data_IF_938659534622
#
_entry.id   IF_938659534622
#
_cell.length_a   1.000
_cell.length_b   1.000
_cell.length_c   1.000
_cell.angle_alpha   90.00
_cell.angle_beta   90.00
_cell.angle_gamma   90.00
#
_symmetry.space_group_name_H-M   'P 1'
#
loop_
_entity.id
_entity.type
_entity.pdbx_description
1 polymer ?
#
# COMPACT_ATOMS: atom_id res chain seq x y z
N UNK A 1 -17.46 7.31 -0.41
CA UNK A 1 -18.11 6.01 0.78
C UNK A 1 -17.02 5.58 1.14
N UNK A 2 -16.79 5.72 2.35
CA UNK A 2 -15.86 4.74 3.32
C UNK A 2 -16.13 3.32 3.15
N UNK A 3 -15.66 2.55 2.19
CA UNK A 3 -15.78 1.32 2.06
C UNK A 3 -15.50 0.49 3.21
N UNK A 4 -15.74 -0.49 4.11
CA UNK A 4 -15.58 -1.13 5.39
C UNK A 4 -15.05 -2.12 4.04
N UNK A 5 -13.58 -2.23 4.65
CA UNK A 5 -12.66 -3.36 3.96
C UNK A 5 -13.03 -4.68 4.85
N UNK A 6 -13.05 -5.84 4.05
CA UNK A 6 -13.38 -6.88 4.66
C UNK A 6 -11.80 -7.19 5.89
N UNK A 7 -11.92 -7.63 7.13
CA UNK A 7 -11.03 -8.19 7.70
C UNK A 7 -10.81 -9.43 7.47
N UNK A 8 -10.11 -10.50 6.60
CA UNK A 8 -9.92 -12.02 6.92
C UNK A 8 -9.61 -11.38 8.62
N UNK A 9 -10.01 -12.05 9.12
CA UNK A 9 -10.24 -12.48 10.88
C UNK A 9 -8.53 -12.22 11.40
N UNK A 10 -7.78 -12.13 10.68
CA UNK A 10 -6.18 -11.89 10.97
C UNK A 10 -5.29 -10.95 10.32
N UNK A 11 -5.94 -9.99 9.15
CA UNK A 11 -5.48 -8.70 8.64
C UNK A 11 -6.22 -7.64 8.73
N UNK A 12 -5.87 -6.58 9.07
CA UNK A 12 -6.54 -5.48 9.60
C UNK A 12 -6.43 -4.72 7.99
N UNK A 13 -6.97 -3.29 8.19
CA UNK A 13 -7.89 -2.85 6.98
C UNK A 13 -6.76 -1.61 6.00
N UNK A 14 -5.63 -1.99 6.36
CA UNK A 14 -4.78 -0.84 5.50
C UNK A 14 -3.54 -1.43 5.06
N UNK A 15 -3.41 -1.62 3.92
CA UNK A 15 -1.79 -2.36 3.69
C UNK A 15 -1.61 -0.74 2.98
N UNK A 16 0.12 -1.31 2.56
CA UNK A 16 1.13 -0.60 1.96
C UNK A 16 1.06 -1.01 0.57
N UNK A 17 1.17 -0.41 -0.27
CA UNK A 17 1.27 -0.23 -1.59
C UNK A 17 2.66 -1.40 -1.84
N UNK A 18 2.60 -2.25 -2.98
CA UNK A 18 3.16 -2.58 -3.59
C UNK A 18 3.51 -3.18 -4.63
N UNK A 19 4.93 -2.32 -5.57
CA UNK A 19 4.54 -2.86 -6.81
C UNK A 19 4.68 -4.48 -7.28
N UNK A 20 4.30 -4.93 -8.65
CA UNK A 20 4.90 -5.99 -9.00
C UNK A 20 6.31 -6.43 -9.04
N UNK A 21 7.46 -5.83 -9.05
CA UNK A 21 8.51 -6.20 -8.63
C UNK A 21 8.90 -6.81 -7.60
N UNK A 22 8.14 -5.96 -6.51
CA UNK A 22 8.85 -6.11 -5.15
C UNK A 22 8.24 -7.21 -4.27
N UNK A 23 7.12 -7.95 -4.82
CA UNK A 23 6.35 -8.41 -4.75
C UNK A 23 7.19 -9.96 -4.17
N UNK A 24 8.00 -10.62 -4.92
CA UNK A 24 8.57 -11.54 -4.60
C UNK A 24 9.44 -11.39 -3.54
N UNK A 25 10.08 -10.42 -3.63
CA UNK A 25 11.39 -9.76 -2.52
C UNK A 25 10.57 -9.36 -1.11
N UNK A 26 9.51 -9.33 -1.23
CA UNK A 26 8.69 -8.93 0.01
C UNK A 26 7.86 -10.37 0.62
N UNK A 27 7.70 -10.96 -0.24
CA UNK A 27 7.44 -12.23 0.03
C UNK A 27 8.46 -13.45 0.87
N UNK A 28 9.95 -13.25 0.23
CA UNK A 28 10.91 -14.03 0.84
C UNK A 28 11.33 -13.38 2.09
N UNK A 29 11.15 -11.85 2.34
CA UNK A 29 11.67 -11.26 3.34
C UNK A 29 10.73 -11.68 4.44
N UNK A 30 9.58 -11.89 4.44
CA UNK A 30 8.18 -12.41 5.41
C UNK A 30 8.65 -13.54 5.63
N UNK A 31 9.43 -14.23 4.52
CA UNK A 31 9.57 -15.98 4.87
C UNK A 31 10.88 -16.36 6.21
N UNK A 32 11.81 -15.27 5.64
CA UNK A 32 13.38 -15.12 6.44
C UNK A 32 12.83 -14.74 8.06
N UNK A 33 12.03 -13.52 8.43
CA UNK A 33 11.74 -13.06 9.45
C UNK A 33 10.56 -13.84 10.03
N UNK A 34 9.93 -15.12 9.33
CA UNK A 34 8.68 -16.22 9.98
C UNK A 34 7.68 -15.14 10.48
N UNK A 35 7.13 -14.08 9.45
CA UNK A 35 6.45 -13.24 9.49
C UNK A 35 5.35 -13.94 8.33
N UNK A 36 3.71 -13.93 8.82
CA UNK A 36 2.99 -14.18 8.21
C UNK A 36 2.31 -12.92 7.55
N UNK A 37 2.33 -13.23 6.13
CA UNK A 37 1.71 -11.49 5.58
C UNK A 37 0.73 -12.18 4.44
N UNK A 38 -0.17 -11.39 3.82
CA UNK A 38 -1.04 -11.25 3.25
C UNK A 38 -1.03 -10.25 1.87
N UNK A 39 -0.69 -10.06 0.66
CA UNK A 39 -0.64 -9.53 -0.30
C UNK A 39 -1.61 -10.03 -1.51
N UNK A 40 -2.59 -8.95 -1.51
CA UNK A 40 -3.54 -8.79 -2.64
C UNK A 40 -3.27 -8.15 -3.52
N UNK A 41 -3.92 -8.17 -4.49
CA UNK A 41 -4.16 -7.24 -6.11
C UNK A 41 -4.56 -5.55 -5.64
N UNK A 42 -4.48 -4.63 -5.83
CA UNK A 42 -5.02 -3.53 -5.68
C UNK A 42 -5.67 -2.85 -6.96
N UNK A 43 -4.58 -2.90 -7.46
CA UNK A 43 -5.30 -1.85 -9.34
C UNK A 43 -4.73 -2.93 -10.43
N UNK A 44 -5.50 -3.28 -11.25
CA UNK A 44 -5.17 -3.81 -12.30
C UNK A 44 -6.06 -3.25 -13.54
N UNK A 45 -5.35 -3.54 -14.52
CA UNK A 45 -6.18 -2.94 -15.95
C UNK A 45 -6.40 -3.65 -17.15
N UNK A 46 -7.18 -3.58 -18.30
CA UNK A 46 -7.22 -3.90 -19.00
C UNK A 46 -8.10 -3.29 -20.35
N UNK A 47 -7.70 -3.65 -21.48
CA UNK A 47 -7.94 -2.85 -22.87
C UNK A 47 -9.78 -2.70 -22.80
N UNK A 48 -10.53 -3.58 -22.27
CA UNK A 48 -12.15 -2.86 -22.65
C UNK A 48 -12.73 -3.44 -21.26
N UNK A 49 -13.94 -2.80 -20.84
CA UNK A 49 -14.61 -3.14 -19.91
C UNK A 49 -15.29 -3.91 -19.62
N UNK A 50 -15.19 -5.32 -20.57
CA UNK A 50 -15.82 -6.77 -20.88
C UNK A 50 -14.98 -7.49 -20.27
N UNK A 51 -13.54 -6.87 -20.14
CA UNK A 51 -12.50 -7.98 -19.91
C UNK A 51 -11.94 -7.59 -18.65
N UNK A 52 -11.91 -8.70 -17.37
CA UNK A 52 -11.12 -8.55 -16.23
C UNK A 52 -9.69 -8.34 -16.14
N UNK A 53 -9.48 -7.56 -15.61
CA UNK A 53 -7.74 -7.46 -15.71
C UNK A 53 -7.12 -8.53 -16.13
N UNK A 54 -5.73 -7.88 -16.94
CA UNK A 54 -5.16 -8.66 -17.82
C UNK A 54 -3.55 -8.26 -17.31
N UNK A 55 -3.31 -7.52 -16.73
CA UNK A 55 -2.22 -6.88 -16.13
C UNK A 55 -2.16 -6.41 -14.39
N UNK A 56 -1.67 -6.25 -13.53
CA UNK A 56 -2.25 -6.14 -12.42
C UNK A 56 -0.48 -5.03 -12.06
N UNK A 57 -0.70 -3.64 -11.75
CA UNK A 57 -0.28 -2.59 -11.60
C UNK A 57 0.44 -2.35 -10.34
N UNK A 58 -0.36 -2.51 -9.23
CA UNK A 58 0.10 -2.63 -7.77
C UNK A 58 -0.64 -3.57 -7.23
N UNK A 59 -0.19 -4.13 -5.72
CA UNK A 59 -0.56 -4.83 -5.01
C UNK A 59 -0.77 -4.07 -3.66
N UNK A 60 -1.17 -4.87 -2.36
CA UNK A 60 -1.59 -4.14 -1.40
C UNK A 60 -1.09 -5.31 -0.17
N UNK A 61 0.21 -5.12 0.46
CA UNK A 61 0.12 -5.58 1.65
C UNK A 61 -0.13 -5.37 2.78
N UNK A 62 -1.15 -5.91 3.00
CA UNK A 62 -2.08 -6.29 3.93
C UNK A 62 -2.09 -5.90 5.86
N UNK A 63 -2.31 -5.19 6.51
CA UNK A 63 -2.31 -5.00 7.43
C UNK A 63 -2.52 -6.23 8.57
N UNK A 64 -2.24 -6.28 10.07
CA UNK A 64 -2.53 -7.11 10.88
C UNK A 64 -3.06 -6.30 12.24
N UNK A 65 -4.08 -6.95 12.75
CA UNK A 65 -4.97 -6.36 14.07
C UNK A 65 -3.63 -6.59 15.12
N UNK A 66 -3.16 -5.85 15.79
CA UNK A 66 -1.95 -5.90 16.29
C UNK A 66 -1.86 -4.70 17.08
N UNK A 67 -2.75 -4.25 17.99
CA UNK A 67 -2.17 -3.21 18.73
C UNK A 67 -3.22 -1.86 17.83
N UNK A 68 -4.42 -2.45 17.07
CA UNK A 68 -4.71 -1.82 15.80
C UNK A 68 -4.11 -1.91 14.53
N UNK A 69 -4.40 -1.43 13.92
CA UNK A 69 -3.71 -2.08 12.20
C UNK A 69 -2.82 -1.23 11.73
N UNK A 70 -1.84 -2.29 12.01
CA UNK A 70 -0.32 -2.37 12.06
C UNK A 70 0.46 -2.79 10.60
N UNK A 71 1.68 -2.39 10.16
CA UNK A 71 1.99 -3.40 9.19
C UNK A 71 2.86 -5.11 9.96
N UNK A 72 2.64 -5.69 8.99
CA UNK A 72 2.99 -7.40 9.83
C UNK A 72 4.86 -6.91 10.25
N UNK A 73 5.21 -6.09 9.33
CA UNK A 73 6.94 -6.20 9.63
C UNK A 73 7.27 -5.06 10.72
N UNK A 74 6.40 -4.31 11.59
CA UNK A 74 6.60 -3.46 12.63
C UNK A 74 6.92 -4.36 13.62
N UNK A 75 8.44 -3.90 14.34
CA UNK A 75 8.43 -4.76 15.53
C UNK A 75 7.60 -4.35 16.99
N UNK A 76 6.54 -4.76 17.06
CA UNK A 76 5.91 -4.49 18.35
C UNK A 76 6.00 -4.65 19.63
N UNK A 77 6.69 -5.88 19.46
CA UNK A 77 6.82 -6.42 20.72
C UNK A 77 8.07 -6.50 21.14
N UNK A 78 9.30 -6.21 20.82
CA UNK A 78 10.26 -5.72 21.14
C UNK A 78 10.90 -4.46 22.72
N UNK A 79 10.22 -3.95 22.62
CA UNK A 79 9.82 -2.66 23.44
C UNK A 79 10.84 -1.69 23.08
N UNK A 80 11.76 -1.77 21.69
CA UNK A 80 12.61 -1.09 20.92
C UNK A 80 12.11 0.45 20.63
N UNK A 81 12.34 1.32 20.19
CA UNK A 81 11.60 2.32 19.41
C UNK A 81 12.84 2.99 18.32
N UNK A 82 12.30 2.81 17.36
CA UNK A 82 12.81 3.66 15.68
C UNK A 82 13.48 5.06 16.28
N UNK A 83 14.27 5.58 15.59
CA UNK A 83 15.11 7.07 15.94
C UNK A 83 13.89 7.69 15.96
N UNK A 84 12.66 8.27 15.33
CA UNK A 84 11.82 9.08 14.98
C UNK A 84 10.61 8.44 16.40
N UNK A 85 10.90 7.61 17.05
CA UNK A 85 10.10 7.24 18.53
C UNK A 85 8.70 6.44 18.24
N UNK A 86 8.77 5.58 16.70
CA UNK A 86 7.60 4.93 16.61
C UNK A 86 8.42 3.24 16.47
N UNK A 87 7.61 2.41 16.06
CA UNK A 87 7.98 0.97 16.01
C UNK A 87 9.37 0.68 15.33
N UNK A 88 10.07 0.10 15.40
CA UNK A 88 11.37 -0.29 14.27
C UNK A 88 10.58 -1.65 13.35
N UNK A 89 10.64 -1.03 11.95
CA UNK A 89 10.68 -1.71 10.94
C UNK A 89 12.23 -2.95 10.57
N UNK A 90 11.35 -4.50 10.61
CA UNK A 90 12.35 -5.39 10.64
C UNK A 90 13.07 -5.69 9.46
N UNK A 91 12.73 -5.19 8.12
CA UNK A 91 12.64 -4.86 6.91
C UNK A 91 13.13 -3.47 6.32
N UNK A 92 13.53 -2.54 7.30
CA UNK A 92 13.72 -1.03 6.99
C UNK A 92 14.93 -0.82 5.55
N UNK A 93 15.98 -1.48 5.63
CA UNK A 93 16.58 -1.42 4.17
C UNK A 93 16.18 -2.04 3.00
N UNK A 94 15.20 -3.05 3.06
CA UNK A 94 14.47 -3.66 1.93
C UNK A 94 13.23 -3.11 1.59
N UNK A 95 12.61 -2.20 2.35
CA UNK A 95 11.34 -1.68 2.84
C UNK A 95 10.57 -1.51 1.35
N UNK A 96 9.13 -1.36 1.31
CA UNK A 96 8.43 -1.04 -0.33
C UNK A 96 9.12 0.32 -0.34
N UNK A 97 9.36 0.71 -2.09
CA UNK A 97 8.96 2.25 -2.37
C UNK A 97 7.77 3.32 -1.45
N UNK A 98 6.64 2.51 -1.63
CA UNK A 98 5.47 3.46 -1.21
C UNK A 98 6.07 3.83 0.42
N UNK A 99 6.72 3.00 1.38
CA UNK A 99 7.18 3.13 2.55
C UNK A 99 8.57 3.97 2.74
N UNK A 100 9.43 4.39 1.23
CA UNK A 100 10.34 5.00 0.94
C UNK A 100 9.99 6.36 0.59
N UNK A 101 8.80 6.57 -0.23
CA UNK A 101 8.06 7.72 -0.26
C UNK A 101 7.17 8.34 0.44
N UNK A 102 7.13 7.68 1.64
CA UNK A 102 6.38 8.63 2.65
C UNK A 102 7.02 9.16 3.11
N UNK A 103 7.07 10.43 3.97
CA UNK A 103 5.64 10.92 3.92
C UNK A 103 5.11 11.71 2.52
N UNK A 104 6.17 11.89 0.98
CA UNK A 104 5.31 12.52 0.28
C UNK A 104 4.25 11.66 -0.69
N UNK A 105 3.08 12.47 -0.95
CA UNK A 105 2.12 11.73 -1.30
C UNK A 105 2.12 12.67 -3.05
N UNK A 106 2.57 14.04 -2.82
CA UNK A 106 2.60 14.22 -4.24
C UNK A 106 4.03 15.26 -4.62
N UNK A 107 4.08 15.42 -6.00
CA UNK A 107 5.34 16.32 -6.35
C UNK A 107 5.15 17.80 -6.81
N UNK A 108 4.26 17.55 -7.42
CA UNK A 108 3.73 19.00 -7.92
C UNK A 108 2.29 19.05 -7.59
N UNK A 109 1.56 20.11 -6.69
CA UNK A 109 2.49 20.64 -5.78
C UNK A 109 3.11 19.79 -4.80
N UNK A 110 3.77 20.30 -3.86
CA UNK A 110 4.42 19.33 -3.22
C UNK A 110 3.25 18.86 -1.99
N UNK A 111 2.98 17.57 -1.81
CA UNK A 111 2.09 17.77 -0.77
C UNK A 111 2.25 16.54 -0.20
N UNK A 112 2.50 16.62 1.43
CA UNK A 112 2.75 15.46 2.34
C UNK A 112 1.77 15.07 3.16
N UNK A 113 1.78 13.78 3.35
CA UNK A 113 0.55 13.22 4.53
C UNK A 113 0.31 14.04 5.76
N UNK A 114 -0.66 14.83 6.23
CA UNK A 114 -0.87 15.42 7.10
C UNK A 114 -0.77 14.60 8.87
N UNK A 115 -1.26 13.26 8.16
CA UNK A 115 -1.15 12.14 9.55
C UNK A 115 -0.16 11.67 10.19
N UNK A 116 1.33 12.40 9.38
CA UNK A 116 2.68 11.99 9.31
C UNK A 116 2.91 13.10 10.48
N UNK A 117 3.34 12.31 11.82
CA UNK A 117 4.02 13.23 13.22
C UNK A 117 4.78 14.04 12.93
N UNK A 118 6.00 13.44 12.04
CA UNK A 118 7.03 14.31 11.68
C UNK A 118 6.87 15.25 10.93
N UNK A 119 5.99 15.46 9.83
CA UNK A 119 5.28 16.35 9.07
C UNK A 119 4.35 17.63 9.65
N UNK A 120 4.11 17.24 10.68
CA UNK A 120 3.50 17.99 12.04
C UNK A 120 4.07 19.19 12.93
N UNK A 121 5.46 18.59 12.98
CA UNK A 121 6.16 19.11 13.97
C UNK A 121 7.66 20.05 13.66
N UNK A 122 7.54 19.32 12.27
CA UNK A 122 8.46 20.27 11.25
C UNK A 122 8.19 20.93 10.24
N UNK A 123 8.05 22.14 9.67
CA UNK A 123 7.84 22.96 8.68
C UNK A 123 8.25 21.85 7.37
N UNK A 124 7.81 22.12 6.22
CA UNK A 124 8.20 21.66 4.87
C UNK A 124 9.11 22.50 4.18
N UNK A 125 9.54 23.47 4.49
CA UNK A 125 10.71 24.52 4.19
C UNK A 125 12.34 24.73 4.14
N UNK A 126 12.30 23.23 4.76
CA UNK A 126 14.19 22.56 5.70
C UNK A 126 14.00 21.30 5.02
N UNK A 127 13.22 20.68 4.78
CA UNK A 127 13.50 19.14 4.40
C UNK A 127 14.18 18.91 2.88
N UNK A 128 15.10 17.77 3.14
CA UNK A 128 15.63 17.66 2.04
C UNK A 128 14.75 16.26 1.40
N UNK A 129 14.06 16.10 1.09
CA UNK A 129 13.06 15.10 0.20
C UNK A 129 13.09 14.59 -0.97
N UNK A 130 14.48 14.17 -1.63
CA UNK A 130 14.99 13.96 -2.75
C UNK A 130 14.90 12.43 -3.06
N UNK A 131 14.95 11.92 -1.52
CA UNK A 131 14.76 10.74 -1.74
C UNK A 131 13.54 9.99 -1.88
N UNK A 132 12.84 10.86 -1.23
CA UNK A 132 11.29 10.42 -1.31
C UNK A 132 10.56 10.96 -2.30
N UNK A 133 10.71 11.78 -3.07
CA UNK A 133 10.95 12.56 -4.14
C UNK A 133 11.06 11.30 -5.38
N UNK A 134 12.06 10.85 -5.48
CA UNK A 134 13.18 9.83 -6.26
C UNK A 134 12.04 8.36 -6.28
N UNK A 135 11.80 8.02 -4.70
CA UNK A 135 11.03 6.73 -4.51
C UNK A 135 9.19 6.62 -5.13
N UNK A 136 8.39 7.72 -5.10
CA UNK A 136 7.06 8.55 -5.92
C UNK A 136 7.80 8.41 -7.19
N UNK A 137 8.41 9.23 -7.65
CA UNK A 137 9.03 8.87 -9.14
C UNK A 137 8.91 7.53 -9.54
N UNK A 138 9.81 6.65 -9.14
CA UNK A 138 9.37 5.13 -9.45
C UNK A 138 8.36 4.53 -9.31
N UNK A 139 7.39 4.79 -8.26
CA UNK A 139 6.04 4.31 -8.41
C UNK A 139 5.42 4.67 -9.50
N UNK A 140 5.21 5.94 -10.04
CA UNK A 140 4.55 6.66 -10.62
C UNK A 140 5.21 5.79 -12.58
N UNK A 141 6.33 5.99 -12.39
CA UNK A 141 6.43 5.31 -13.73
C UNK A 141 6.29 3.92 -13.93
N UNK A 142 6.78 3.21 -12.79
CA UNK A 142 6.32 1.59 -12.69
C UNK A 142 4.65 1.44 -12.89
N UNK A 143 3.44 2.33 -12.51
CA UNK A 143 2.40 2.06 -12.76
C UNK A 143 1.91 3.11 -14.10
N UNK A 144 2.35 3.89 -14.46
CA UNK A 144 2.34 4.02 -15.82
C UNK A 144 1.84 3.21 -16.98
N UNK A 145 0.45 3.47 -17.63
CA UNK A 145 -0.35 2.65 -18.22
C UNK A 145 -0.95 3.13 -19.71
N UNK A 146 -1.10 2.71 -20.90
CA UNK A 146 -2.10 3.17 -21.83
C UNK A 146 -3.70 2.79 -22.21
N UNK A 147 -3.27 1.49 -21.04
CA UNK A 147 -4.72 0.91 -20.58
C UNK A 147 -6.28 1.70 -20.37
N UNK A 148 -7.05 1.57 -21.01
CA UNK A 148 -8.42 2.03 -21.11
C UNK A 148 -9.07 1.89 -19.60
N UNK A 149 -9.12 0.67 -19.06
CA UNK A 149 -9.62 0.38 -18.31
C UNK A 149 -8.88 0.18 -16.48
N UNK A 150 -9.57 1.15 -15.44
CA UNK A 150 -8.79 0.62 -14.65
C UNK A 150 -9.42 0.18 -13.90
N UNK A 151 -8.99 -1.12 -13.10
CA UNK A 151 -10.00 -1.75 -12.02
C UNK A 151 -9.52 -1.64 -10.57
N UNK A 152 -10.36 -1.79 -9.79
CA UNK A 152 -9.47 -1.81 -8.34
C UNK A 152 -10.37 -3.03 -7.56
N UNK A 153 -9.14 -3.70 -7.04
CA UNK A 153 -9.79 -4.89 -6.61
C UNK A 153 -10.34 -4.29 -4.89
N UNK A 154 -11.59 -5.18 -4.69
CA UNK A 154 -12.42 -4.43 -3.71
C UNK A 154 -11.85 -5.44 -2.23
N UNK A 155 -11.20 -5.34 -1.75
CA UNK A 155 -10.81 -6.03 -0.10
C UNK A 155 -11.84 -5.68 0.59
N UNK A 156 -13.06 -5.05 0.24
CA UNK A 156 -13.84 -4.87 0.95
C UNK A 156 -14.95 -5.39 0.66
N UNK A 157 -16.30 -5.77 1.45
CA UNK A 157 -17.93 -5.94 0.84
C UNK A 157 -18.37 -4.63 1.43
N UNK A 158 -18.72 -3.65 0.19
CA UNK A 158 -19.15 -2.70 -0.10
C UNK A 158 -20.71 -3.69 -0.05
N UNK A 159 -22.20 -3.02 0.77
CA UNK A 159 -23.27 -3.19 0.57
C UNK A 159 -23.58 -4.76 -0.50
N UNK A 160 -24.44 -5.95 0.06
CA UNK A 160 -24.51 -7.20 -0.66
C UNK A 160 -24.91 -6.95 -1.83
N UNK A 161 -25.05 -5.79 -2.63
CA UNK A 161 -26.32 -5.81 -3.68
C UNK A 161 -24.80 -5.98 -5.28
N UNK A 162 -23.68 -6.30 -5.56
CA UNK A 162 -22.83 -6.69 -6.33
C UNK A 162 -22.35 -8.26 -6.64
N UNK A 163 -23.06 -9.37 -6.48
CA UNK A 163 -22.98 -10.52 -6.48
C UNK A 163 -21.69 -10.95 -7.78
N UNK A 164 -21.47 -9.72 -9.09
CA UNK A 164 -19.82 -9.86 -9.66
C UNK A 164 -18.83 -9.50 -8.91
N UNK A 165 -19.27 -8.26 -7.68
CA UNK A 165 -17.66 -8.15 -7.22
C UNK A 165 -17.34 -9.13 -5.75
N UNK A 166 -18.19 -9.80 -5.69
CA UNK A 166 -18.27 -10.54 -4.40
C UNK A 166 -17.41 -11.85 -5.51
N UNK A 167 -17.81 -12.46 -6.64
CA UNK A 167 -17.13 -13.18 -7.15
C UNK A 167 -15.79 -12.82 -7.92
N UNK A 168 -15.55 -12.08 -8.24
CA UNK A 168 -14.41 -11.52 -8.97
C UNK A 168 -13.61 -10.28 -7.98
N UNK A 169 -13.97 -10.07 -7.41
CA UNK A 169 -13.09 -9.32 -6.52
C UNK A 169 -12.91 -7.69 -6.90
N UNK A 170 -13.27 -7.82 -8.00
CA UNK A 170 -12.88 -6.59 -9.41
C UNK A 170 -14.03 -5.88 -9.64
N UNK A 171 -13.82 -4.29 -9.32
CA UNK A 171 -14.20 -2.95 -9.86
C UNK A 171 -13.85 -1.59 -10.26
N UNK A 172 -14.31 -1.74 -11.57
CA UNK A 172 -14.00 -0.80 -12.69
C UNK A 172 -14.57 0.24 -12.44
N UNK A 173 -13.36 1.27 -12.38
CA UNK A 173 -13.05 3.06 -11.87
C UNK A 173 -14.01 3.28 -12.82
N UNK A 174 -14.87 3.99 -13.08
CA UNK A 174 -15.84 4.89 -14.21
C UNK A 174 -14.92 6.24 -13.68
N UNK A 175 -14.13 6.98 -14.80
CA UNK A 175 -13.44 8.12 -15.25
C UNK A 175 -14.37 8.89 -16.04
#
# INVERSE_FOLDING_TARGET
VEREYYPTKQFGKIGVLILPEEKENIEKLAELNKIKIKILPRIGVSKNKNQMPTKILAYQLMGIEDNGNTCPFLDTHSGKKSTHGGFPCKIYKDKPLACSAYPLIEINPISLDQKCKFCKECGTADKNLNFETESLLKIQESMQTDARCIWRYATGVGEQEDQEIIKTGWVLEDY
#
